data_IF_459215107955
#
_entry.id   IF_459215107955
#
_cell.length_a   1.000
_cell.length_b   1.000
_cell.length_c   1.000
_cell.angle_alpha   90.00
_cell.angle_beta   90.00
_cell.angle_gamma   90.00
#
_symmetry.space_group_name_H-M   'P 1'
#
loop_
_entity.id
_entity.type
_entity.pdbx_description
1 polymer ?
#
# COMPACT_ATOMS: atom_id res chain seq x y z
N UNK A 1 -66.28 14.65 -37.65
CA UNK A 1 -66.11 14.41 -35.94
C UNK A 1 -64.50 14.28 -35.54
N UNK A 2 -63.95 15.75 -34.54
CA UNK A 2 -62.18 15.56 -34.97
C UNK A 2 -62.11 15.31 -33.27
N UNK A 3 -61.68 14.25 -33.02
CA UNK A 3 -61.52 14.24 -31.39
C UNK A 3 -59.67 14.88 -31.19
N UNK A 4 -59.84 15.71 -30.23
CA UNK A 4 -59.16 16.08 -29.97
C UNK A 4 -58.70 15.32 -28.75
N UNK A 5 -56.94 14.82 -28.83
CA UNK A 5 -56.41 14.20 -27.80
C UNK A 5 -56.06 15.52 -27.00
N UNK A 6 -56.23 15.51 -25.94
CA UNK A 6 -55.72 16.04 -24.38
C UNK A 6 -54.56 15.51 -24.30
N UNK A 7 -53.23 15.84 -24.45
CA UNK A 7 -51.51 15.28 -24.01
C UNK A 7 -51.98 16.21 -22.56
N UNK A 8 -51.87 15.51 -21.78
CA UNK A 8 -51.42 15.40 -20.34
C UNK A 8 -50.40 15.85 -20.07
N UNK A 9 -49.37 16.91 -20.22
CA UNK A 9 -48.01 17.05 -19.35
C UNK A 9 -48.05 17.14 -18.14
N UNK A 10 -47.40 15.63 -18.00
CA UNK A 10 -47.17 15.75 -16.79
C UNK A 10 -45.46 16.41 -16.48
N UNK A 11 -45.75 17.28 -15.39
CA UNK A 11 -44.94 18.38 -15.14
C UNK A 11 -44.08 17.52 -14.27
N UNK A 12 -42.95 17.64 -14.66
CA UNK A 12 -41.63 17.48 -14.30
C UNK A 12 -41.53 18.08 -13.08
N UNK A 13 -41.25 17.53 -11.68
CA UNK A 13 -40.70 18.54 -10.51
C UNK A 13 -39.08 18.26 -10.99
N UNK A 14 -38.68 19.70 -11.05
CA UNK A 14 -37.07 20.15 -10.62
C UNK A 14 -36.89 19.91 -9.06
N UNK A 15 -35.88 19.56 -9.13
CA UNK A 15 -35.00 20.03 -7.72
C UNK A 15 -34.45 21.03 -7.34
N UNK A 16 -34.96 22.29 -5.66
CA UNK A 16 -34.84 23.28 -5.36
C UNK A 16 -33.13 23.42 -5.51
N UNK A 17 -33.20 24.68 -5.22
CA UNK A 17 -31.54 24.87 -4.97
C UNK A 17 -30.91 24.11 -3.61
N UNK A 18 -31.93 24.61 -2.63
CA UNK A 18 -31.70 24.42 -1.28
C UNK A 18 -31.51 22.82 -1.15
N UNK A 19 -32.21 21.68 -1.68
CA UNK A 19 -32.41 20.81 -1.88
C UNK A 19 -30.42 20.16 -2.25
N UNK A 20 -30.11 20.65 -3.18
CA UNK A 20 -28.73 20.36 -3.81
C UNK A 20 -27.35 20.81 -2.70
N UNK A 21 -27.93 22.22 -2.31
CA UNK A 21 -27.10 23.04 -1.48
C UNK A 21 -27.00 22.32 0.22
N UNK A 22 -27.66 21.55 0.73
CA UNK A 22 -27.80 20.82 1.63
C UNK A 22 -26.90 19.26 1.25
N UNK A 23 -26.95 19.33 0.29
CA UNK A 23 -26.72 18.20 0.21
C UNK A 23 -24.79 17.64 0.07
N UNK A 24 -24.68 18.61 -0.88
CA UNK A 24 -23.41 19.31 -1.24
C UNK A 24 -22.46 19.24 0.51
N UNK A 25 -23.08 20.50 1.27
CA UNK A 25 -22.90 20.32 2.64
C UNK A 25 -22.53 19.13 3.69
N UNK A 26 -23.66 18.40 3.29
CA UNK A 26 -23.34 16.96 4.11
C UNK A 26 -22.31 16.31 3.59
N UNK A 27 -22.33 16.16 2.74
CA UNK A 27 -21.20 15.32 1.44
C UNK A 27 -19.83 15.66 1.93
N UNK A 28 -19.40 17.16 1.97
CA UNK A 28 -18.22 18.12 2.29
C UNK A 28 -17.54 17.58 4.02
N UNK A 29 -18.62 17.88 5.01
CA UNK A 29 -18.09 17.77 6.27
C UNK A 29 -18.12 15.43 5.99
N UNK A 30 -18.86 14.89 6.13
CA UNK A 30 -18.31 13.48 5.94
C UNK A 30 -17.45 13.23 4.75
N UNK A 31 -16.91 13.51 4.00
CA UNK A 31 -15.53 13.52 2.94
C UNK A 31 -14.50 14.55 3.92
N UNK A 32 -14.34 15.76 4.53
CA UNK A 32 -13.46 15.93 5.62
C UNK A 32 -13.34 15.12 7.20
N UNK A 33 -14.13 14.08 7.01
CA UNK A 33 -13.98 13.21 8.29
C UNK A 33 -13.09 12.06 7.76
N UNK A 34 -13.72 11.85 6.64
CA UNK A 34 -13.57 10.06 5.75
C UNK A 34 -12.30 9.62 5.07
N UNK A 35 -12.08 10.95 4.70
CA UNK A 35 -10.29 11.18 3.83
C UNK A 35 -9.35 10.76 4.46
N UNK A 36 -9.38 11.96 5.94
CA UNK A 36 -7.57 11.19 6.13
C UNK A 36 -7.68 9.67 7.10
N UNK A 37 -8.93 9.46 7.40
CA UNK A 37 -8.97 7.66 7.92
C UNK A 37 -8.30 6.68 6.93
N UNK A 38 -9.01 7.09 5.50
CA UNK A 38 -8.83 5.99 4.50
C UNK A 38 -7.16 6.01 4.63
N UNK A 39 -6.21 7.08 4.30
CA UNK A 39 -5.36 7.43 4.01
C UNK A 39 -4.12 6.77 5.16
N UNK A 40 -4.84 6.70 6.33
CA UNK A 40 -4.07 5.79 7.72
C UNK A 40 -3.97 4.66 7.69
N UNK A 41 -5.02 4.29 6.83
CA UNK A 41 -5.24 2.48 6.87
C UNK A 41 -4.71 1.89 5.61
N UNK A 42 -4.62 2.97 4.18
CA UNK A 42 -3.81 2.20 3.56
C UNK A 42 -2.67 2.20 3.78
N UNK A 43 -2.05 2.95 4.43
CA UNK A 43 -0.53 3.14 4.98
C UNK A 43 -0.22 1.77 5.77
N UNK A 44 -1.03 1.23 7.04
CA UNK A 44 -0.72 0.72 7.89
C UNK A 44 -0.90 -0.72 6.83
N UNK A 45 -1.77 -1.14 5.94
CA UNK A 45 -1.86 -2.12 5.25
C UNK A 45 -0.76 -2.13 4.48
N UNK A 46 -0.22 -1.36 3.77
CA UNK A 46 1.09 -1.08 2.99
C UNK A 46 2.59 -1.77 4.28
N UNK A 47 2.30 -1.60 5.34
CA UNK A 47 3.47 -1.41 6.25
C UNK A 47 3.38 -2.79 6.72
N UNK A 48 2.13 -3.69 6.87
CA UNK A 48 1.46 -4.99 6.78
C UNK A 48 2.12 -5.91 5.68
N UNK A 49 1.81 -5.47 4.77
CA UNK A 49 2.43 -6.32 3.41
C UNK A 49 3.67 -6.05 3.03
N UNK A 50 4.33 -5.42 3.62
CA UNK A 50 5.82 -5.29 3.36
C UNK A 50 6.34 -6.08 4.54
N UNK A 51 6.07 -6.42 5.71
CA UNK A 51 6.47 -6.96 6.83
C UNK A 51 6.34 -8.60 5.52
N UNK A 52 5.03 -8.80 5.47
CA UNK A 52 4.85 -10.39 5.04
C UNK A 52 5.52 -10.85 3.79
N UNK A 53 5.59 -9.62 2.60
CA UNK A 53 6.78 -9.82 2.09
C UNK A 53 8.19 -9.81 2.53
N UNK A 54 8.77 -9.00 3.23
CA UNK A 54 10.34 -9.49 3.91
C UNK A 54 9.98 -10.47 4.40
N UNK A 55 9.33 -11.28 5.31
CA UNK A 55 9.46 -12.54 6.03
C UNK A 55 9.43 -13.79 4.83
N UNK A 56 8.53 -13.38 3.99
CA UNK A 56 8.71 -14.59 2.85
C UNK A 56 10.06 -14.48 2.03
N UNK A 57 10.61 -13.42 1.78
CA UNK A 57 11.99 -13.36 1.61
C UNK A 57 13.11 -13.65 1.83
N UNK A 58 13.24 -13.67 3.25
CA UNK A 58 13.80 -14.09 3.83
C UNK A 58 13.89 -15.54 3.75
N UNK A 59 12.78 -16.24 4.37
CA UNK A 59 12.82 -17.34 3.98
C UNK A 59 13.05 -18.06 2.49
N UNK A 60 13.00 -17.17 1.68
CA UNK A 60 13.38 -17.80 0.03
C UNK A 60 14.47 -17.57 0.22
N UNK A 61 15.46 -16.91 0.77
CA UNK A 61 16.84 -16.53 0.94
C UNK A 61 17.39 -17.93 1.68
N UNK A 62 16.82 -18.36 3.09
CA UNK A 62 17.61 -18.93 3.79
C UNK A 62 17.29 -20.97 3.11
N UNK A 63 16.10 -20.79 2.37
CA UNK A 63 16.09 -22.08 1.43
C UNK A 63 17.24 -21.96 0.49
N UNK A 64 17.65 -21.20 -0.23
CA UNK A 64 18.55 -21.15 -1.36
C UNK A 64 19.85 -21.27 -0.87
N UNK A 65 20.07 -20.96 0.46
CA UNK A 65 21.62 -21.11 1.24
C UNK A 65 21.77 -22.82 1.43
N UNK A 66 20.58 -23.11 2.46
CA UNK A 66 20.60 -24.63 2.59
C UNK A 66 21.18 -25.58 1.43
N UNK A 67 20.28 -25.15 0.26
CA UNK A 67 20.42 -26.17 -1.22
C UNK A 67 22.07 -25.71 -1.69
N UNK A 68 22.51 -24.85 -1.59
CA UNK A 68 23.80 -24.31 -2.41
C UNK A 68 24.80 -24.23 -1.09
N UNK A 69 24.81 -25.19 -0.13
CA UNK A 69 25.90 -25.22 0.74
C UNK A 69 26.45 -24.13 1.84
N UNK A 70 25.35 -23.67 1.98
CA UNK A 70 25.26 -22.08 2.96
C UNK A 70 25.80 -21.02 2.29
N UNK A 71 25.87 -21.17 0.91
CA UNK A 71 26.16 -20.00 0.21
C UNK A 71 25.07 -18.90 0.06
N UNK A 72 25.33 -17.93 -0.11
CA UNK A 72 24.34 -16.34 -0.03
C UNK A 72 23.96 -15.98 -1.06
N UNK A 73 22.47 -16.05 -1.81
CA UNK A 73 21.98 -15.49 -3.42
C UNK A 73 23.13 -14.34 -3.74
N UNK A 74 23.97 -14.30 -4.74
CA UNK A 74 25.07 -13.30 -5.01
C UNK A 74 24.20 -11.99 -5.46
N UNK A 75 24.63 -11.03 -5.69
CA UNK A 75 23.93 -9.76 -6.89
C UNK A 75 24.93 -9.83 -7.48
N UNK A 76 25.23 -9.45 -9.00
CA UNK A 76 25.71 -9.45 -10.17
C UNK A 76 26.61 -8.41 -10.29
N UNK A 77 27.30 -7.48 -8.94
CA UNK A 77 27.53 -6.33 -8.71
C UNK A 77 26.84 -5.21 -9.17
N UNK A 78 25.22 -5.54 -9.38
CA UNK A 78 24.63 -4.21 -9.21
C UNK A 78 23.77 -4.16 -8.04
N UNK A 79 22.83 -2.67 -7.43
CA UNK A 79 22.05 -2.58 -6.91
C UNK A 79 20.61 -3.23 -6.91
N UNK A 80 20.34 -4.27 -7.45
CA UNK A 80 19.23 -4.95 -7.93
C UNK A 80 19.06 -6.22 -6.53
N UNK A 81 19.14 -6.49 -5.57
CA UNK A 81 19.74 -7.24 -4.64
C UNK A 81 19.24 -8.55 -5.24
N UNK A 82 19.62 -10.09 -4.43
CA UNK A 82 19.92 -11.14 -4.98
C UNK A 82 18.23 -11.92 -5.69
N UNK A 83 17.55 -10.62 -6.46
CA UNK A 83 16.19 -11.07 -7.15
C UNK A 83 16.41 -11.94 -8.47
N UNK A 84 17.61 -11.87 -9.20
CA UNK A 84 17.65 -12.86 -10.63
C UNK A 84 18.61 -13.71 -10.05
N UNK A 85 18.79 -14.40 -9.20
CA UNK A 85 19.65 -15.58 -9.50
C UNK A 85 18.33 -16.21 -8.32
N UNK A 86 17.27 -15.84 -7.65
CA UNK A 86 16.18 -16.22 -7.07
C UNK A 86 15.18 -16.64 -7.67
N UNK A 87 15.42 -15.76 -8.35
CA UNK A 87 14.13 -16.13 -10.22
C UNK A 87 14.47 -17.31 -10.65
N UNK A 88 16.12 -17.00 -11.14
CA UNK A 88 16.32 -18.33 -11.79
C UNK A 88 16.61 -19.40 -11.42
N UNK A 89 16.82 -19.81 -10.08
CA UNK A 89 16.78 -20.82 -9.13
C UNK A 89 15.03 -21.55 -9.08
N UNK A 90 14.10 -20.16 -9.19
CA UNK A 90 12.75 -21.03 -9.04
C UNK A 90 12.15 -21.09 -7.77
N UNK A 91 13.24 -20.19 -6.48
CA UNK A 91 12.62 -19.88 -5.43
C UNK A 91 11.27 -18.55 -5.05
N UNK A 92 11.57 -17.95 -6.30
CA UNK A 92 10.59 -16.75 -6.51
C UNK A 92 10.12 -16.92 -7.68
N UNK A 93 9.10 -16.16 -7.84
CA UNK A 93 8.17 -15.95 -9.35
C UNK A 93 9.06 -14.82 -10.04
N UNK A 94 9.05 -13.82 -9.00
CA UNK A 94 9.32 -12.52 -9.42
C UNK A 94 10.04 -11.62 -8.11
N UNK A 95 10.82 -10.92 -9.01
CA UNK A 95 11.59 -9.68 -7.53
C UNK A 95 10.66 -9.07 -6.98
N UNK A 96 10.15 -8.69 -5.69
CA UNK A 96 8.99 -8.49 -4.68
C UNK A 96 9.17 -6.64 -5.32
N UNK A 97 7.88 -6.65 -5.08
CA UNK A 97 6.98 -5.41 -5.37
C UNK A 97 7.01 -4.56 -4.26
N UNK A 98 7.49 -3.67 -3.73
CA UNK A 98 7.44 -3.17 -2.26
C UNK A 98 6.39 -2.20 -2.23
N UNK A 99 5.32 -1.75 -1.01
CA UNK A 99 4.60 -0.23 -1.04
C UNK A 99 5.48 1.04 -1.42
N UNK A 100 4.20 1.82 -1.46
CA UNK A 100 5.52 3.44 -1.46
C UNK A 100 5.69 3.69 0.07
N UNK A 101 7.37 4.15 0.14
CA UNK A 101 7.76 4.53 0.83
C UNK A 101 8.53 3.06 1.25
N UNK A 102 8.54 2.02 0.96
CA UNK A 102 9.12 1.01 1.86
C UNK A 102 10.49 0.62 0.24
N UNK A 103 11.60 0.55 0.98
CA UNK A 103 13.07 -0.14 0.07
C UNK A 103 13.51 -1.45 0.78
N UNK A 104 14.88 -1.87 0.00
CA UNK A 104 15.51 -3.27 0.47
C UNK A 104 16.82 -2.66 0.60
N UNK A 105 17.68 -3.18 1.78
CA UNK A 105 18.88 -3.43 1.37
C UNK A 105 19.23 -4.76 1.81
N UNK A 106 20.16 -5.55 0.90
CA UNK A 106 20.83 -6.72 0.83
C UNK A 106 22.31 -7.04 0.85
N UNK A 107 22.66 -7.03 2.18
CA UNK A 107 24.49 -6.80 2.15
C UNK A 107 24.68 -8.53 3.35
N UNK A 108 25.51 -8.95 2.74
CA UNK A 108 26.46 -10.69 3.39
C UNK A 108 25.09 -11.49 3.39
N UNK A 109 24.22 -11.34 2.53
CA UNK A 109 23.28 -12.31 2.59
C UNK A 109 21.91 -12.04 3.44
N UNK A 110 21.81 -10.82 4.00
CA UNK A 110 20.69 -10.71 4.78
C UNK A 110 20.22 -9.66 4.60
N UNK A 111 18.90 -9.85 4.64
CA UNK A 111 18.07 -8.63 4.03
C UNK A 111 17.36 -7.85 4.97
N UNK A 112 17.55 -6.48 4.82
CA UNK A 112 17.12 -5.63 5.58
C UNK A 112 16.24 -4.82 4.93
N UNK A 113 15.57 -3.64 5.73
CA UNK A 113 14.20 -3.01 5.30
C UNK A 113 14.34 -1.28 5.77
N UNK A 114 13.95 -0.43 4.41
CA UNK A 114 14.55 0.94 5.27
C UNK A 114 13.25 1.81 5.06
N UNK A 115 12.72 2.67 5.33
CA UNK A 115 11.30 3.43 5.34
C UNK A 115 11.77 4.94 4.90
N UNK A 116 11.56 5.68 3.81
CA UNK A 116 11.54 6.91 3.35
C UNK A 116 10.38 7.79 4.00
N UNK A 117 10.83 8.45 5.70
CA UNK A 117 9.95 9.12 6.28
C UNK A 117 9.88 10.54 5.43
N UNK A 118 10.55 11.03 4.80
CA UNK A 118 10.83 12.34 4.24
C UNK A 118 9.70 12.55 3.19
N UNK A 119 9.39 11.33 2.69
CA UNK A 119 8.48 12.16 1.03
C UNK A 119 7.38 11.13 1.34
N UNK A 120 6.99 10.11 2.39
CA UNK A 120 6.13 9.35 2.57
C UNK A 120 5.52 9.53 4.39
N UNK A 121 4.01 9.48 4.66
CA UNK A 121 4.08 9.51 6.23
C UNK A 121 4.11 8.27 6.58
N UNK A 122 4.60 8.38 7.93
CA UNK A 122 4.52 7.08 8.70
C UNK A 122 3.81 6.20 8.95
N UNK A 123 3.64 4.96 8.61
CA UNK A 123 2.63 4.06 9.21
C UNK A 123 2.66 4.02 11.32
N UNK A 124 1.49 3.64 11.85
CA UNK A 124 1.69 3.05 12.66
C UNK A 124 1.77 2.01 13.18
N UNK A 125 3.16 1.40 13.35
CA UNK A 125 3.50 -0.06 12.87
C UNK A 125 4.13 -0.68 14.82
N UNK A 126 3.95 0.71 15.51
CA UNK A 126 3.97 0.24 16.79
C UNK A 126 2.75 -0.13 17.57
N UNK A 127 1.70 0.84 17.27
CA UNK A 127 0.66 0.51 17.57
C UNK A 127 0.37 1.41 18.61
N UNK A 128 1.13 2.25 18.70
CA UNK A 128 1.00 3.45 19.89
C UNK A 128 -0.51 4.99 19.31
N UNK A 129 -0.96 4.75 18.33
CA UNK A 129 -1.63 5.39 17.66
C UNK A 129 -0.87 7.19 17.78
N UNK A 130 0.19 6.80 17.33
CA UNK A 130 0.73 8.18 16.64
C UNK A 130 2.03 7.74 15.82
N UNK A 131 2.39 8.48 14.15
CA UNK A 131 2.75 7.77 13.25
C UNK A 131 4.58 9.26 13.55
N UNK A 132 5.23 8.33 14.09
CA UNK A 132 6.72 8.66 14.59
C UNK A 132 8.07 8.34 14.08
N UNK A 133 8.52 9.10 15.06
CA UNK A 133 10.18 8.43 14.45
C UNK A 133 10.41 6.39 15.29
N UNK A 134 9.50 6.58 15.94
CA UNK A 134 9.50 4.94 17.06
C UNK A 134 9.20 3.90 15.77
N UNK A 135 8.28 4.47 15.14
CA UNK A 135 7.55 3.31 13.93
C UNK A 135 8.76 3.13 12.64
N UNK A 136 9.27 4.47 12.63
CA UNK A 136 10.62 4.47 11.62
C UNK A 136 11.59 3.25 12.13
N UNK A 137 12.04 3.52 13.36
CA UNK A 137 12.92 2.16 13.92
C UNK A 137 12.45 1.02 14.13
N UNK A 138 11.00 0.86 14.68
CA UNK A 138 10.19 -0.09 14.93
C UNK A 138 10.40 -0.95 13.21
N UNK A 139 10.30 -0.52 11.77
CA UNK A 139 10.46 -1.03 10.63
C UNK A 139 11.78 -1.46 10.20
N UNK A 140 12.48 -0.36 10.53
CA UNK A 140 13.98 -0.74 10.01
C UNK A 140 14.15 -1.95 10.95
N UNK A 141 14.11 -2.66 12.26
CA UNK A 141 14.43 -3.87 13.13
C UNK A 141 13.82 -5.01 12.44
N UNK A 142 12.91 -4.92 11.84
CA UNK A 142 12.06 -6.18 10.60
C UNK A 142 13.57 -6.65 10.02
#
# INVERSE_FOLDING_TARGET
>A
MRTRLNKTYRRRSGFTLIEILIVVVILGILAAIVIPQFTDAAQDAGAASARSQLQTMRSQIELYRVQNNGAAPVTDGGTAGPWAVLVAGAYIRSAPNWPAGFSEAYAAGSLSRSFDSTNYPVPDVNGDGANDAADVTAIEAW
#
